data_IF_695437082795
#
_entry.id   IF_695437082795
#
_cell.length_a   1.000
_cell.length_b   1.000
_cell.length_c   1.000
_cell.angle_alpha   90.00
_cell.angle_beta   90.00
_cell.angle_gamma   90.00
#
_symmetry.space_group_name_H-M   'P 1'
#
loop_
_entity.id
_entity.type
_entity.pdbx_description
1 polymer ?
#
# COMPACT_ATOMS: atom_id res chain seq x y z
N UNK A 1 10.61 -15.88 0.45
CA UNK A 1 10.78 -14.74 -0.02
C UNK A 1 10.25 -13.75 0.96
N UNK A 2 11.16 -12.97 1.77
CA UNK A 2 11.03 -11.72 2.80
C UNK A 2 9.93 -11.17 2.50
N UNK A 3 9.02 -10.67 3.35
CA UNK A 3 8.09 -10.00 3.90
C UNK A 3 9.24 -8.72 3.34
N UNK A 4 9.86 -8.17 4.05
CA UNK A 4 10.37 -7.55 3.99
C UNK A 4 11.38 -6.97 2.44
N UNK A 5 11.87 -7.62 1.89
CA UNK A 5 12.21 -7.28 0.20
C UNK A 5 11.08 -7.03 -0.98
N UNK A 6 9.76 -7.40 -0.58
CA UNK A 6 8.90 -7.36 -1.39
C UNK A 6 7.91 -6.19 -1.27
N UNK A 7 8.49 -5.53 -0.09
CA UNK A 7 7.58 -4.46 0.77
C UNK A 7 8.94 -3.43 0.32
N UNK A 8 10.02 -3.61 0.20
CA UNK A 8 11.26 -2.71 -0.61
C UNK A 8 11.20 -2.67 -1.78
N UNK A 9 10.74 -3.53 -2.96
CA UNK A 9 10.61 -3.68 -3.84
C UNK A 9 9.03 -2.95 -4.61
N UNK A 10 8.41 -2.87 -3.72
CA UNK A 10 7.06 -2.18 -3.93
C UNK A 10 7.24 -0.43 -3.56
N UNK A 11 8.04 -0.11 -2.36
CA UNK A 11 8.41 1.02 -2.09
C UNK A 11 8.69 1.77 -3.51
N UNK A 12 9.72 1.17 -3.36
CA UNK A 12 10.94 1.70 -4.98
C UNK A 12 10.35 1.81 -5.98
N UNK A 13 9.05 0.65 -6.50
CA UNK A 13 8.68 0.86 -8.06
C UNK A 13 6.95 2.14 -7.09
N UNK A 14 6.74 2.49 -6.03
CA UNK A 14 5.78 3.39 -5.87
C UNK A 14 6.38 4.57 -6.05
N UNK A 15 7.96 4.60 -5.55
CA UNK A 15 8.59 6.31 -5.70
C UNK A 15 8.67 6.22 -7.00
N UNK A 16 9.09 5.52 -8.01
CA UNK A 16 8.91 5.50 -8.91
C UNK A 16 7.66 6.12 -9.80
N UNK A 17 6.82 5.82 -9.82
CA UNK A 17 5.44 6.70 -9.87
C UNK A 17 4.46 5.25 -9.94
N UNK A 18 4.69 4.26 -9.66
CA UNK A 18 3.86 3.11 -9.67
C UNK A 18 2.52 2.91 -8.55
N UNK A 19 1.20 3.48 -9.05
CA UNK A 19 0.02 3.34 -8.44
C UNK A 19 -0.20 1.79 -7.80
N UNK A 20 -0.39 1.26 -8.36
CA UNK A 20 0.02 -0.40 -8.58
C UNK A 20 0.42 -0.43 -6.91
N UNK A 21 2.02 -0.09 -7.09
CA UNK A 21 2.97 -0.47 -6.25
C UNK A 21 2.32 0.05 -4.44
N UNK A 22 1.52 1.35 -4.64
CA UNK A 22 1.23 2.15 -3.54
C UNK A 22 -0.01 1.28 -3.23
N UNK A 23 -0.93 0.97 -3.59
CA UNK A 23 -1.58 0.15 -3.74
C UNK A 23 -1.54 -1.28 -2.74
N UNK A 24 -0.79 -1.82 -3.28
CA UNK A 24 -0.32 -3.27 -2.58
C UNK A 24 0.14 -2.89 -1.50
N UNK A 25 1.67 -2.17 -1.43
CA UNK A 25 2.05 -1.77 -0.12
C UNK A 25 0.70 -1.56 1.18
N UNK A 26 -0.01 -0.53 0.27
CA UNK A 26 -1.69 -0.38 1.54
C UNK A 26 -2.48 -1.30 1.83
N UNK A 27 -2.65 -2.38 0.83
CA UNK A 27 -3.40 -3.48 0.94
C UNK A 27 -2.82 -4.40 2.00
N UNK A 28 -0.93 -4.31 1.77
CA UNK A 28 -0.24 -5.54 2.67
C UNK A 28 0.04 -4.59 4.36
N UNK A 29 -0.20 -3.77 4.39
CA UNK A 29 -0.03 -2.88 5.36
C UNK A 29 -1.49 -2.87 6.28
N UNK A 30 -2.85 -2.93 5.53
CA UNK A 30 -3.98 -3.69 5.87
C UNK A 30 -4.30 -4.58 6.50
N UNK A 31 -3.98 -6.21 5.57
CA UNK A 31 -4.28 -7.10 5.73
C UNK A 31 -2.81 -7.65 6.98
N UNK A 32 -1.99 -7.12 7.14
CA UNK A 32 -0.67 -7.30 8.14
C UNK A 32 -0.08 -8.86 7.14
N UNK A 33 0.47 -8.04 5.85
CA UNK A 33 1.23 -8.95 5.30
C UNK A 33 2.28 -8.63 5.50
N UNK A 34 3.20 -7.39 6.06
CA UNK A 34 4.70 -7.45 5.87
C UNK A 34 4.48 -7.35 7.31
N UNK A 35 4.05 -7.95 8.49
CA UNK A 35 3.87 -7.39 9.92
C UNK A 35 2.81 -7.43 10.68
N UNK A 36 2.97 -6.89 11.24
CA UNK A 36 1.34 -6.10 12.24
C UNK A 36 0.45 -5.43 11.22
N UNK A 37 -0.61 -5.67 11.45
CA UNK A 37 -1.51 -4.29 10.63
C UNK A 37 -1.47 -3.16 10.66
N UNK A 38 -0.76 -2.39 9.91
CA UNK A 38 -0.30 -0.82 10.58
C UNK A 38 -1.71 -0.18 9.44
N UNK A 39 -3.06 0.03 10.33
CA UNK A 39 -4.07 1.04 9.55
C UNK A 39 -3.37 2.42 9.15
N UNK A 40 -2.42 2.92 9.91
CA UNK A 40 -2.25 4.48 9.75
C UNK A 40 -0.85 4.27 8.28
N UNK A 41 0.14 3.62 8.39
CA UNK A 41 0.25 3.41 6.99
C UNK A 41 -0.18 2.96 5.86
N UNK A 42 -1.18 2.07 6.03
CA UNK A 42 -2.21 1.55 4.88
C UNK A 42 -2.95 2.79 4.32
N UNK A 43 -3.56 3.61 5.27
CA UNK A 43 -3.96 4.69 4.87
C UNK A 43 -3.37 5.68 4.50
N UNK A 44 -2.01 6.21 4.93
CA UNK A 44 -1.14 6.84 3.91
C UNK A 44 -0.70 6.34 2.71
N UNK A 45 -0.64 5.24 2.29
CA UNK A 45 -0.35 4.51 1.02
C UNK A 45 -1.51 4.37 0.03
N UNK A 46 -2.80 4.30 0.85
CA UNK A 46 -3.87 3.73 -0.04
C UNK A 46 -4.42 5.92 -0.31
N UNK A 47 -3.92 6.66 0.49
CA UNK A 47 -4.32 8.08 0.12
C UNK A 47 -3.83 8.54 -1.23
N UNK A 48 -2.11 7.78 -1.26
CA UNK A 48 -1.58 8.67 -1.99
C UNK A 48 -1.91 7.60 -3.26
N UNK A 49 -2.34 6.35 -3.16
CA UNK A 49 -2.99 5.73 -4.66
C UNK A 49 -4.12 5.84 -5.36
N UNK A 50 -5.33 6.30 -4.31
CA UNK A 50 -6.53 6.97 -4.57
C UNK A 50 -6.42 8.19 -5.12
N UNK A 51 -5.29 9.04 -4.69
CA UNK A 51 -5.73 10.21 -5.42
C UNK A 51 -4.90 10.10 -6.62
N UNK A 52 -4.20 9.36 -7.67
CA UNK A 52 -3.67 9.10 -8.64
C UNK A 52 -4.55 8.10 -9.11
N UNK A 53 -5.70 7.42 -8.71
CA UNK A 53 -6.69 6.71 -9.66
C UNK A 53 -7.06 5.54 -9.21
N UNK A 54 -6.16 4.93 -7.80
CA UNK A 54 -6.65 3.61 -7.66
C UNK A 54 -8.10 3.19 -6.87
N UNK A 55 -8.77 2.92 -7.12
CA UNK A 55 -10.59 2.54 -6.97
C UNK A 55 -9.78 1.82 -5.70
N UNK A 56 -8.78 0.51 -5.92
CA UNK A 56 -8.54 -0.25 -5.00
C UNK A 56 -8.29 0.33 -3.43
N UNK A 57 -6.95 1.34 -3.72
CA UNK A 57 -6.34 2.06 -2.63
C UNK A 57 -7.65 2.97 -1.94
N UNK A 58 -8.82 3.41 -2.99
CA UNK A 58 -9.85 4.27 -2.38
C UNK A 58 -11.31 3.14 -1.52
N UNK A 59 -11.36 2.40 -1.73
CA UNK A 59 -12.16 0.80 -0.97
C UNK A 59 -11.10 0.53 -0.16
N UNK A 60 -9.95 0.87 0.47
CA UNK A 60 -9.01 0.52 1.27
C UNK A 60 -9.31 2.05 2.30
N UNK A 61 -9.10 3.16 1.90
CA UNK A 61 -9.50 4.19 3.21
C UNK A 61 -10.36 4.04 3.50
N UNK A 62 -12.00 3.68 3.02
CA UNK A 62 -13.04 3.43 3.45
C UNK A 62 -13.34 2.05 4.37
N UNK A 63 -12.64 1.72 4.18
CA UNK A 63 -12.77 -0.21 5.13
C UNK A 63 -11.77 0.44 6.46
N UNK A 64 -10.83 1.28 6.64
CA UNK A 64 -9.83 1.91 6.99
C UNK A 64 -10.19 2.83 8.03
#
# INVERSE_FOLDING_TARGET
>A
MDKKQKLLNLIDKAGRGSIEAAEAIAEGYFKGEFGDPNPEKAKKWASYAAKHGSENAQKILNQL
#
